data_IF_008989713882
#
_entry.id   IF_008989713882
#
_cell.length_a   1.000
_cell.length_b   1.000
_cell.length_c   1.000
_cell.angle_alpha   90.00
_cell.angle_beta   90.00
_cell.angle_gamma   90.00
#
_symmetry.space_group_name_H-M   'P 1'
#
loop_
_entity.id
_entity.type
_entity.pdbx_description
1 polymer ?
#
# COMPACT_ATOMS: atom_id res chain seq x y z
N UNK A 1 -7.50 -8.55 -9.32
CA UNK A 1 -7.16 -8.73 -8.02
C UNK A 1 -7.63 -7.46 -7.13
N UNK A 2 -8.40 -7.14 -6.69
CA UNK A 2 -7.96 -5.82 -5.58
C UNK A 2 -7.29 -6.12 -4.47
N UNK A 3 -6.31 -5.24 -4.34
CA UNK A 3 -5.43 -4.82 -2.67
C UNK A 3 -5.51 -4.30 -2.11
N UNK A 4 -6.18 -4.29 -0.76
CA UNK A 4 -5.78 -2.74 -0.27
C UNK A 4 -5.17 -2.76 0.84
N UNK A 5 -4.21 -1.92 0.95
CA UNK A 5 -3.22 -2.27 2.02
C UNK A 5 -2.92 -0.74 3.25
N UNK A 6 -2.12 -0.44 4.34
CA UNK A 6 -2.13 0.77 4.35
C UNK A 6 -0.51 1.23 5.07
N UNK A 7 -0.29 2.13 4.84
CA UNK A 7 1.34 2.01 5.17
C UNK A 7 1.50 3.78 5.41
N UNK A 8 2.29 4.15 5.94
CA UNK A 8 3.18 5.61 6.63
C UNK A 8 4.62 5.74 5.50
N UNK A 9 5.14 6.79 6.07
CA UNK A 9 6.48 6.96 5.68
C UNK A 9 7.65 6.20 5.93
N UNK A 10 7.46 5.91 7.31
CA UNK A 10 8.53 4.76 7.97
C UNK A 10 8.54 3.49 7.29
N UNK A 11 7.03 2.45 6.81
CA UNK A 11 6.87 1.50 6.00
C UNK A 11 6.89 1.46 4.86
N UNK A 12 7.23 2.14 4.61
CA UNK A 12 7.05 2.54 2.26
C UNK A 12 7.74 1.40 1.90
N UNK A 13 9.10 1.12 2.58
CA UNK A 13 9.93 -0.11 1.77
C UNK A 13 9.61 -1.72 2.00
N UNK A 14 8.69 -1.67 3.63
CA UNK A 14 8.27 -2.88 3.21
C UNK A 14 6.81 -3.15 2.85
N UNK A 15 6.07 -2.36 2.86
CA UNK A 15 4.94 -2.40 1.72
C UNK A 15 5.25 -2.57 0.22
N UNK A 16 6.15 -1.74 -0.19
CA UNK A 16 6.62 -1.68 -1.84
C UNK A 16 7.30 -3.84 -1.97
N UNK A 17 8.32 -4.03 -1.11
CA UNK A 17 8.54 -5.19 -0.96
C UNK A 17 7.36 -6.22 -1.29
N UNK A 18 6.71 -6.20 -0.21
CA UNK A 18 4.96 -6.89 -0.04
C UNK A 18 4.52 -6.70 -1.26
N UNK A 19 4.24 -5.69 -2.20
CA UNK A 19 3.29 -5.04 -3.13
C UNK A 19 4.09 -5.84 -4.87
N UNK A 20 5.60 -5.53 -4.20
CA UNK A 20 6.65 -6.50 -5.62
C UNK A 20 6.15 -7.97 -5.35
N UNK A 21 6.36 -8.69 -4.32
CA UNK A 21 6.01 -10.21 -4.40
C UNK A 21 4.51 -10.47 -4.67
N UNK A 22 3.46 -9.89 -4.37
CA UNK A 22 1.92 -10.14 -4.99
C UNK A 22 1.90 -10.11 -6.29
N UNK A 23 2.86 -8.66 -6.95
CA UNK A 23 2.35 -8.71 -8.23
C UNK A 23 3.27 -9.34 -9.14
N UNK A 24 4.09 -9.96 -8.82
CA UNK A 24 5.06 -11.08 -9.32
C UNK A 24 4.51 -12.48 -9.66
N UNK A 25 3.66 -12.26 -8.49
CA UNK A 25 2.64 -14.05 -8.52
C UNK A 25 1.03 -13.67 -8.99
N UNK A 26 1.03 -12.48 -9.58
CA UNK A 26 -1.08 -12.32 -9.75
C UNK A 26 -0.34 -11.12 -10.68
N UNK A 27 -1.92 -11.30 -11.93
CA UNK A 27 -1.69 -10.80 -12.92
C UNK A 27 -3.17 -9.97 -12.21
N UNK A 28 -2.64 -8.70 -13.54
CA UNK A 28 -4.27 -7.70 -13.01
C UNK A 28 -4.71 -6.77 -11.82
N UNK A 29 -3.56 -6.87 -11.02
CA UNK A 29 -3.65 -6.71 -9.78
C UNK A 29 -3.49 -5.23 -9.94
N UNK A 30 -4.53 -4.36 -8.74
CA UNK A 30 -4.94 -2.81 -8.78
C UNK A 30 -5.20 -2.87 -6.78
N UNK A 31 -4.45 -1.89 -6.54
CA UNK A 31 -4.09 -1.52 -5.50
C UNK A 31 -4.14 -0.34 -4.75
N UNK A 32 -5.14 -0.35 -3.86
CA UNK A 32 -5.84 0.86 -2.73
C UNK A 32 -4.53 0.92 -1.53
N UNK A 33 -3.74 2.15 -1.35
CA UNK A 33 -3.04 2.06 -0.41
C UNK A 33 -3.89 2.97 0.67
N UNK A 34 -4.32 3.00 1.95
CA UNK A 34 -4.45 3.82 2.26
C UNK A 34 -3.85 4.71 3.62
N UNK A 35 -3.47 5.84 3.60
CA UNK A 35 -2.43 6.35 4.04
C UNK A 35 -3.28 8.11 4.77
N UNK A 36 -2.88 8.06 6.01
CA UNK A 36 -2.77 9.64 6.39
C UNK A 36 -1.96 10.46 5.86
N UNK A 37 -1.38 10.16 4.84
CA UNK A 37 -0.49 10.91 4.18
C UNK A 37 0.96 10.69 4.07
N UNK A 38 1.21 10.08 2.80
CA UNK A 38 2.61 10.03 2.39
C UNK A 38 3.17 11.03 1.72
N UNK A 39 4.52 11.42 1.67
CA UNK A 39 5.34 12.17 1.54
C UNK A 39 5.47 11.65 -0.56
N UNK A 40 5.31 12.64 -1.38
CA UNK A 40 5.28 12.87 -2.58
C UNK A 40 6.65 11.65 -3.27
N UNK A 41 7.46 11.92 -2.47
CA UNK A 41 8.89 11.13 -2.78
C UNK A 41 8.38 9.15 -3.00
N UNK A 42 7.74 9.46 -1.49
CA UNK A 42 7.44 7.69 -1.38
C UNK A 42 6.25 7.40 -1.75
N UNK A 43 5.18 8.07 -2.28
CA UNK A 43 4.48 7.62 -3.12
C UNK A 43 4.65 7.70 -5.08
N UNK A 44 5.68 8.25 -5.04
CA UNK A 44 6.67 7.60 -6.39
C UNK A 44 7.25 6.35 -6.37
N UNK A 45 7.76 6.07 -5.37
CA UNK A 45 8.76 5.02 -4.73
C UNK A 45 7.51 3.59 -5.86
N UNK A 46 6.32 4.10 -4.34
CA UNK A 46 5.84 2.90 -4.71
C UNK A 46 4.67 2.60 -5.89
N UNK A 47 4.40 3.83 -6.89
CA UNK A 47 3.88 3.67 -8.00
C UNK A 47 4.95 3.27 -8.93
N UNK A 48 6.31 3.68 -8.66
CA UNK A 48 7.15 3.37 -9.79
C UNK A 48 7.39 1.58 -9.63
N UNK A 49 7.32 1.09 -8.38
CA UNK A 49 7.72 -0.16 -8.53
C UNK A 49 6.21 -0.91 -9.11
N UNK A 50 5.14 -0.34 -8.23
CA UNK A 50 3.52 -1.38 -8.98
C UNK A 50 3.90 -1.03 -10.47
N UNK A 51 3.79 -0.02 -11.26
CA UNK A 51 3.65 0.10 -12.72
C UNK A 51 5.08 -0.59 -13.05
N UNK A 52 5.89 -0.92 -12.69
CA UNK A 52 6.94 -2.01 -13.35
C UNK A 52 6.38 -3.54 -13.74
N UNK A 53 5.29 -3.53 -12.64
CA UNK A 53 5.07 -4.80 -12.94
C UNK A 53 3.69 -5.42 -13.55
N UNK A 54 3.20 -3.71 -14.10
CA UNK A 54 1.87 -3.74 -14.67
C UNK A 54 0.20 -3.83 -13.87
N UNK A 55 0.90 -3.64 -12.52
CA UNK A 55 -0.10 -2.96 -11.48
C UNK A 55 -0.76 -1.46 -11.31
N UNK A 56 -1.68 -1.55 -10.89
CA UNK A 56 -2.48 -0.37 -11.01
C UNK A 56 -2.60 0.45 -9.08
N UNK A 57 -1.78 1.39 -9.01
CA UNK A 57 -2.39 1.78 -7.80
C UNK A 57 -2.68 2.92 -7.43
N UNK A 58 -3.54 2.95 -6.27
CA UNK A 58 -4.57 4.68 -5.93
C UNK A 58 -3.73 4.81 -4.41
N UNK A 59 -3.94 6.24 -4.58
CA UNK A 59 -3.72 6.43 -2.57
C UNK A 59 -4.60 7.03 -2.38
N UNK A 60 -5.42 6.30 -1.12
CA UNK A 60 -6.54 6.96 -0.66
C UNK A 60 -6.07 7.51 1.02
N UNK A 61 -6.54 8.76 0.53
CA UNK A 61 -6.15 10.05 2.20
C UNK A 61 -7.30 9.39 3.21
N UNK A 62 -6.57 9.09 3.97
CA UNK A 62 -7.95 8.68 5.22
C UNK A 62 -7.24 9.58 6.79
N UNK A 63 -8.21 9.37 7.34
CA UNK A 63 -7.93 10.11 8.72
C UNK A 63 -7.34 8.86 9.71
N UNK A 64 -7.30 9.10 10.84
CA UNK A 64 -6.65 8.05 11.79
C UNK A 64 -8.30 7.20 12.48
N UNK A 65 -9.01 8.34 12.69
CA UNK A 65 -10.23 7.71 12.93
C UNK A 65 -11.09 6.67 11.81
N UNK A 66 -10.85 6.97 10.70
CA UNK A 66 -11.91 6.42 9.99
C UNK A 66 -10.24 4.73 9.91
N UNK A 67 -9.32 4.81 9.54
CA UNK A 67 -8.43 3.80 9.80
C UNK A 67 -8.59 2.71 10.84
N UNK A 68 -9.05 3.13 11.84
CA UNK A 68 -9.24 1.97 13.08
C UNK A 68 -10.15 1.92 12.77
N UNK A 69 -11.57 2.32 12.50
CA UNK A 69 -12.72 1.30 12.03
C UNK A 69 -12.77 0.35 11.24
N UNK A 70 -11.66 0.43 10.55
CA UNK A 70 -11.91 -0.28 9.48
C UNK A 70 -11.36 -1.84 9.87
N UNK A 71 -12.08 -3.31 9.81
CA UNK A 71 -11.57 -4.91 10.16
C UNK A 71 -9.99 -4.93 9.18
N UNK A 72 -8.65 -3.76 9.91
CA UNK A 72 -7.92 -4.26 9.08
C UNK A 72 -7.33 -5.44 9.60
N UNK A 73 -6.53 -6.23 8.59
CA UNK A 73 -5.94 -7.76 8.75
C UNK A 73 -4.78 -7.12 9.39
N UNK A 74 -4.29 -8.03 10.76
CA UNK A 74 -2.99 -7.79 11.55
C UNK A 74 -1.64 -7.72 10.57
N UNK A 75 -1.54 -8.23 9.12
CA UNK A 75 -0.42 -8.19 8.28
C UNK A 75 -0.72 -7.03 8.26
N UNK A 76 -1.74 -6.09 7.91
CA UNK A 76 -1.70 -4.37 7.94
C UNK A 76 -0.85 -4.08 8.79
N UNK A 77 -1.20 -4.72 10.20
CA UNK A 77 -0.34 -4.16 11.42
C UNK A 77 1.47 -4.95 11.35
N UNK A 78 1.47 -4.96 10.21
CA UNK A 78 2.86 -4.62 10.14
C UNK A 78 3.40 -3.20 10.45
N UNK A 79 2.35 -2.44 10.24
CA UNK A 79 2.41 -0.88 10.95
C UNK A 79 2.84 -1.25 12.00
N UNK A 80 2.72 -1.94 12.89
CA UNK A 80 3.25 -2.02 14.32
C UNK A 80 4.35 -2.63 14.79
N UNK A 81 5.33 -3.21 13.39
CA UNK A 81 6.79 -3.63 13.89
C UNK A 81 7.60 -2.33 14.27
#
# INVERSE_FOLDING_TARGET
MNIVCATDDNFVQYCSIMLVSLLINNKDVEIYVLTEGLKPKNQAIITEEVERYNGKVHFCLVDSSIVEKFPMPKIAGLSHI
#
